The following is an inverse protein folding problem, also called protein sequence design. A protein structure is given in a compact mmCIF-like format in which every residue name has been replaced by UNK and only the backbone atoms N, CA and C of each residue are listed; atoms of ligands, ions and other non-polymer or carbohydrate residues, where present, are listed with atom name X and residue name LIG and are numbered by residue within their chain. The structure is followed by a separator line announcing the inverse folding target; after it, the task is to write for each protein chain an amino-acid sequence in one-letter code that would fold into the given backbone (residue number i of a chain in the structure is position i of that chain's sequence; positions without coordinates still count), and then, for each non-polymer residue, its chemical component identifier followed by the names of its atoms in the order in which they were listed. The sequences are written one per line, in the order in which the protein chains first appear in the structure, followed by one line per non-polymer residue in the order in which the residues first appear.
data_IF_918321521037
#
_entry.id   IF_918321521037
#
_cell.length_a   1.000
_cell.length_b   1.000
_cell.length_c   1.000
_cell.angle_alpha   90.00
_cell.angle_beta   90.00
_cell.angle_gamma   90.00
#
_symmetry.space_group_name_H-M   'P 1'
#
loop_
_entity.id
_entity.type
_entity.pdbx_description
1 polymer ?
#
# COMPACT_ATOMS: atom_id res chain seq x y z
N UNK A 1 -17.95 -6.32 24.82
CA UNK A 1 -17.57 -5.00 25.38
C UNK A 1 -16.26 -5.29 26.38
N UNK A 2 -14.83 -4.92 26.12
CA UNK A 2 -14.06 -4.71 26.81
C UNK A 2 -13.34 -2.71 26.08
N UNK A 3 -13.31 -2.18 27.42
CA UNK A 3 -12.96 -1.04 27.00
C UNK A 3 -11.92 -1.23 28.39
N UNK A 4 -10.07 -0.94 28.15
CA UNK A 4 -9.10 -0.48 29.19
C UNK A 4 -8.59 0.29 27.50
N UNK A 5 -9.06 1.59 27.77
CA UNK A 5 -8.16 2.89 27.49
C UNK A 5 -7.28 3.07 28.44
N UNK A 6 -5.84 3.03 28.89
CA UNK A 6 -4.86 3.84 29.87
C UNK A 6 -4.59 5.12 29.44
N UNK A 7 -4.24 6.16 30.22
CA UNK A 7 -4.11 6.98 30.13
C UNK A 7 -2.46 7.19 29.31
N UNK A 8 -2.25 7.41 27.85
CA UNK A 8 -0.79 7.19 27.18
C UNK A 8 -1.07 6.84 26.35
N UNK A 9 -1.99 6.21 25.86
CA UNK A 9 -1.87 5.99 24.07
C UNK A 9 -2.63 7.13 23.14
N UNK A 10 -1.60 7.49 22.45
CA UNK A 10 -1.34 8.58 21.37
C UNK A 10 -2.54 8.07 20.60
N UNK A 11 -3.36 8.61 19.84
CA UNK A 11 -4.31 7.92 18.93
C UNK A 11 -3.62 6.95 17.60
N UNK A 12 -3.90 5.48 18.18
CA UNK A 12 -2.83 4.78 17.55
C UNK A 12 -3.94 4.38 16.34
N UNK A 13 -4.26 5.11 15.70
CA UNK A 13 -5.43 4.77 14.71
C UNK A 13 -4.40 4.64 13.27
N UNK A 14 -4.22 3.85 12.41
CA UNK A 14 -3.96 3.85 11.13
C UNK A 14 -3.98 5.18 10.05
N UNK A 15 -2.97 5.72 10.55
CA UNK A 15 -2.86 7.05 9.00
C UNK A 15 -2.65 6.88 7.98
N UNK A 16 -2.51 7.70 6.87
CA UNK A 16 -1.87 7.64 5.91
C UNK A 16 -1.35 8.63 5.89
N UNK A 17 0.49 8.76 5.84
CA UNK A 17 1.87 9.23 5.51
C UNK A 17 2.15 9.20 4.09
N UNK A 18 3.44 10.16 3.96
CA UNK A 18 4.07 9.52 2.51
C UNK A 18 5.12 8.93 3.44
N UNK A 19 5.36 7.75 2.82
CA UNK A 19 6.47 6.47 2.23
C UNK A 19 7.61 6.88 2.14
N UNK A 20 8.64 6.75 3.27
CA UNK A 20 9.87 7.13 3.42
C UNK A 20 10.67 6.53 1.92
N UNK A 21 10.65 5.08 1.75
CA UNK A 21 11.16 4.48 0.49
C UNK A 21 10.46 5.68 -0.67
N UNK A 22 9.48 5.88 -1.12
CA UNK A 22 8.81 6.63 -2.34
C UNK A 22 9.21 8.41 -2.30
N UNK A 23 9.81 8.66 -0.97
CA UNK A 23 10.20 9.99 -0.76
C UNK A 23 11.64 9.99 -1.33
N UNK A 24 12.00 9.65 -1.33
CA UNK A 24 13.80 9.21 -1.44
C UNK A 24 13.51 8.63 -2.77
N UNK A 25 13.10 7.67 -3.16
CA UNK A 25 13.04 7.78 -4.89
C UNK A 25 12.63 8.95 -5.99
N UNK A 26 11.48 9.33 -4.99
CA UNK A 26 11.08 10.88 -5.93
C UNK A 26 11.84 12.17 -5.98
N UNK A 27 12.69 12.16 -4.86
CA UNK A 27 14.13 12.87 -4.20
C UNK A 27 14.95 12.58 -5.82
N UNK A 28 15.92 11.34 -5.57
CA UNK A 28 16.28 10.66 -6.39
C UNK A 28 16.39 10.81 -8.17
N UNK A 29 14.57 10.94 -8.08
CA UNK A 29 13.97 11.11 -10.10
C UNK A 29 14.20 12.40 -10.33
N UNK A 30 13.73 13.53 -9.01
CA UNK A 30 13.83 15.03 -9.66
C UNK A 30 15.08 15.60 -9.79
N UNK A 31 16.51 14.37 -9.71
CA UNK A 31 17.42 14.93 -10.32
C UNK A 31 18.33 13.94 -11.48
N UNK A 32 17.74 13.45 -11.74
CA UNK A 32 17.87 11.97 -12.84
C UNK A 32 17.06 12.50 -14.01
N UNK A 33 17.72 12.12 -15.29
CA UNK A 33 17.10 12.55 -16.64
C UNK A 33 17.79 11.11 -17.64
N UNK A 34 17.07 10.50 -18.34
CA UNK A 34 16.91 9.49 -19.40
C UNK A 34 17.39 7.62 -18.56
N UNK A 35 18.56 7.30 -19.16
CA UNK A 35 18.77 5.95 -18.59
C UNK A 35 18.98 6.32 -17.44
N UNK A 36 20.14 7.20 -16.52
CA UNK A 36 19.85 7.23 -14.82
C UNK A 36 18.63 6.96 -14.21
N UNK A 37 17.35 8.19 -14.65
CA UNK A 37 16.31 7.67 -14.28
C UNK A 37 15.28 6.33 -14.41
N UNK A 38 15.65 5.43 -15.79
CA UNK A 38 15.56 4.02 -15.88
C UNK A 38 16.02 3.27 -14.85
N UNK A 39 17.10 3.57 -14.53
CA UNK A 39 18.07 2.41 -13.52
C UNK A 39 17.79 2.87 -12.25
N UNK A 40 17.15 3.90 -11.49
CA UNK A 40 16.94 4.04 -10.58
C UNK A 40 15.18 3.25 -10.23
N UNK A 41 14.72 3.72 -11.64
CA UNK A 41 13.37 2.42 -11.38
C UNK A 41 13.19 1.23 -11.28
N UNK A 42 14.39 0.82 -12.07
CA UNK A 42 14.52 -0.87 -12.40
C UNK A 42 15.24 -1.03 -10.54
N UNK A 43 16.32 -0.86 -10.03
CA UNK A 43 16.64 -0.38 -9.02
C UNK A 43 15.53 -0.35 -7.54
N UNK A 44 14.70 0.37 -8.01
CA UNK A 44 13.77 0.13 -6.93
C UNK A 44 12.83 -0.69 -6.65
N UNK A 45 12.23 -1.31 -8.15
CA UNK A 45 11.72 -2.97 -7.89
C UNK A 45 12.31 -3.84 -8.16
N UNK A 46 13.65 -4.01 -7.97
CA UNK A 46 14.24 -4.45 -7.67
C UNK A 46 14.52 -5.03 -6.23
N UNK A 47 14.76 -3.46 -5.43
CA UNK A 47 14.83 -3.75 -4.10
C UNK A 47 13.35 -4.21 -3.65
N UNK A 48 12.58 -3.89 -3.86
CA UNK A 48 11.05 -4.35 -3.36
C UNK A 48 10.34 -5.65 -3.88
N UNK A 49 10.88 -5.88 -5.08
CA UNK A 49 11.23 -7.69 -5.51
C UNK A 49 11.86 -8.48 -4.63
N UNK A 50 13.37 -8.17 -4.17
CA UNK A 50 13.63 -8.61 -3.14
C UNK A 50 13.23 -8.72 -1.69
N UNK A 51 12.89 -7.84 -1.04
CA UNK A 51 12.63 -7.92 0.36
C UNK A 51 11.02 -8.06 0.43
N UNK A 52 10.51 -8.27 -0.80
CA UNK A 52 8.72 -8.46 -0.51
C UNK A 52 8.00 -6.77 -0.15
N UNK A 53 6.77 -7.26 -0.53
CA UNK A 53 5.97 -6.09 -0.23
C UNK A 53 4.87 -6.45 0.69
N UNK A 54 4.05 -5.59 1.04
CA UNK A 54 4.64 -4.04 1.48
C UNK A 54 5.35 -4.10 2.00
N UNK A 55 6.78 -2.80 1.67
CA UNK A 55 7.77 -2.15 2.06
C UNK A 55 7.41 -1.93 3.51
N UNK A 56 8.39 -2.39 4.60
CA UNK A 56 7.81 -2.07 5.88
C UNK A 56 9.36 -1.10 6.67
N UNK A 57 9.25 0.05 7.14
CA UNK A 57 10.29 0.87 7.19
C UNK A 57 10.27 1.51 8.51
N UNK A 58 11.13 1.85 9.59
CA UNK A 58 11.20 2.50 10.94
C UNK A 58 10.57 4.01 10.32
N UNK A 59 9.29 4.86 10.57
CA UNK A 59 9.05 5.69 10.84
C UNK A 59 9.80 7.06 11.09
N UNK A 60 9.89 8.30 10.20
CA UNK A 60 10.80 8.82 11.05
C UNK A 60 10.25 10.04 12.06
N UNK A 61 10.61 10.26 13.36
CA UNK A 61 10.23 10.60 14.45
C UNK A 61 9.25 10.00 15.04
N UNK A 62 8.53 8.92 14.49
CA UNK A 62 7.81 8.01 15.45
C UNK A 62 8.65 6.75 15.64
N UNK A 63 8.71 6.97 17.28
CA UNK A 63 9.57 5.71 17.99
C UNK A 63 8.77 4.60 18.08
N UNK A 64 8.92 3.69 17.70
CA UNK A 64 7.89 2.55 17.69
C UNK A 64 6.95 2.40 16.53
N UNK A 65 7.04 3.34 15.53
CA UNK A 65 5.53 3.68 14.55
C UNK A 65 6.95 2.73 12.93
N UNK A 66 6.18 1.80 12.15
CA UNK A 66 6.34 1.53 11.02
C UNK A 66 5.87 1.88 10.11
N UNK A 67 6.27 2.78 8.64
CA UNK A 67 5.65 3.03 7.47
C UNK A 67 5.78 1.82 6.83
N UNK A 68 4.22 0.97 6.46
CA UNK A 68 3.95 0.41 5.40
C UNK A 68 3.31 0.72 4.20
N UNK A 69 4.24 0.36 3.32
CA UNK A 69 3.80 1.20 2.03
C UNK A 69 3.34 -0.16 1.12
N UNK A 70 2.92 0.15 0.92
CA UNK A 70 1.97 -0.81 -0.80
C UNK A 70 1.76 -0.65 -1.50
N UNK A 71 2.65 -1.22 -2.45
CA UNK A 71 2.94 -1.16 -3.85
C UNK A 71 2.23 -1.93 -4.78
N UNK A 72 2.17 -0.55 -6.43
CA UNK A 72 1.58 -1.72 -7.22
C UNK A 72 2.51 -1.27 -8.43
N UNK A 73 2.77 -2.24 -9.35
CA UNK A 73 3.94 -1.81 -10.93
C UNK A 73 2.93 -1.73 -11.73
N UNK A 74 2.58 -0.20 -11.81
CA UNK A 74 1.51 -0.33 -13.06
C UNK A 74 2.24 -0.64 -14.34
N UNK A 75 1.07 -0.61 -15.18
CA UNK A 75 1.11 -0.53 -16.81
C UNK A 75 0.71 0.04 -17.34
N UNK A 76 0.95 0.66 -18.50
CA UNK A 76 0.21 1.50 -19.12
C UNK A 76 -1.27 1.89 -19.07
N UNK A 77 -1.98 1.11 -19.30
CA UNK A 77 -3.49 0.61 -19.10
C UNK A 77 -3.66 1.04 -17.73
N UNK A 78 -2.91 1.02 -16.50
CA UNK A 78 -3.50 1.18 -15.29
C UNK A 78 -3.81 2.44 -14.45
N UNK A 79 -5.71 2.91 -14.36
CA UNK A 79 -5.87 4.07 -14.12
C UNK A 79 -6.12 4.20 -13.07
N UNK A 80 -6.71 3.43 -12.02
CA UNK A 80 -6.67 3.35 -10.46
C UNK A 80 -6.11 1.96 -9.82
N UNK A 81 -5.45 2.07 -8.40
CA UNK A 81 -5.41 0.73 -8.07
C UNK A 81 -6.20 0.91 -6.49
N UNK A 82 -6.28 0.38 -6.29
CA UNK A 82 -7.68 -0.05 -4.59
C UNK A 82 -6.66 -1.24 -3.86
N UNK A 83 -6.65 -0.03 -2.85
CA UNK A 83 -5.95 -1.20 -1.82
C UNK A 83 -7.48 -1.75 -0.72
N UNK A 84 -7.54 -3.30 -0.24
CA UNK A 84 -8.50 -4.00 0.17
C UNK A 84 -7.44 -4.43 1.83
N UNK A 85 -7.63 -3.88 2.59
CA UNK A 85 -6.95 -4.23 3.79
C UNK A 85 -7.42 -3.93 5.51
N UNK A 86 -7.28 -5.24 5.57
CA UNK A 86 -8.49 -5.57 7.28
C UNK A 86 -7.91 -4.68 8.42
N UNK A 87 -8.73 -3.58 8.54
CA UNK A 87 -8.34 -2.41 9.61
C UNK A 87 -8.06 -0.87 8.91
N UNK A 88 -8.01 -1.36 7.92
CA UNK A 88 -6.88 0.00 7.08
C UNK A 88 -8.22 0.54 6.15
N UNK A 89 -8.76 -0.25 5.26
CA UNK A 89 -10.19 0.23 4.38
C UNK A 89 -11.28 0.50 4.80
N UNK A 90 -11.49 1.67 4.67
CA UNK A 90 -12.90 2.02 4.62
C UNK A 90 -13.93 1.42 3.96
N UNK A 91 -14.21 0.91 3.87
CA UNK A 91 -15.77 0.25 3.04
C UNK A 91 -16.92 1.22 2.84
N UNK A 92 -17.13 2.24 3.34
CA UNK A 92 -18.21 3.41 3.40
C UNK A 92 -17.23 4.39 2.37
N UNK A 93 -16.07 4.41 2.31
CA UNK A 93 -15.80 5.21 1.36
C UNK A 93 -13.95 4.69 1.11
N UNK A 94 -14.40 4.02 0.13
CA UNK A 94 -13.18 3.32 -0.67
C UNK A 94 -12.30 3.92 -1.64
N UNK A 95 -12.60 5.04 -2.06
CA UNK A 95 -11.75 6.35 -2.77
C UNK A 95 -10.64 6.71 -1.44
N UNK A 96 -10.78 6.69 -0.50
CA UNK A 96 -9.89 6.90 0.54
C UNK A 96 -8.27 6.04 0.67
N UNK A 97 -9.02 4.81 0.02
CA UNK A 97 -7.99 3.49 0.14
C UNK A 97 -7.15 3.45 -1.55
N UNK A 98 -7.32 4.30 -2.23
CA UNK A 98 -6.77 4.74 -3.53
C UNK A 98 -5.07 4.61 -3.68
N UNK A 99 -4.20 4.03 -4.09
CA UNK A 99 -3.04 4.53 -3.92
C UNK A 99 -2.48 5.57 -5.05
N UNK A 100 -1.76 6.09 -4.73
CA UNK A 100 -1.42 7.24 -5.69
C UNK A 100 0.07 6.84 -6.46
N UNK A 101 0.02 7.38 -7.86
CA UNK A 101 0.61 7.59 -8.51
C UNK A 101 2.02 8.12 -8.62
N UNK A 102 2.91 7.77 -8.12
CA UNK A 102 4.36 8.37 -8.79
C UNK A 102 4.51 9.28 -9.61
N UNK A 103 4.73 10.48 -10.08
CA UNK A 103 4.23 11.16 -10.99
C UNK A 103 5.86 10.90 -12.58
N UNK A 104 4.81 10.63 -13.55
CA UNK A 104 5.77 10.12 -14.57
C UNK A 104 6.70 8.90 -14.26
N UNK A 105 6.03 7.78 -13.96
CA UNK A 105 6.62 6.60 -13.23
C UNK A 105 5.42 4.95 -13.37
N UNK A 106 5.96 4.24 -13.38
CA UNK A 106 5.23 2.76 -12.71
C UNK A 106 4.65 2.58 -11.17
N UNK A 107 4.79 3.47 -10.60
CA UNK A 107 4.81 3.15 -9.08
C UNK A 107 3.95 3.36 -8.36
N UNK A 108 2.74 3.02 -8.28
CA UNK A 108 1.95 3.28 -7.37
C UNK A 108 2.22 2.91 -6.34
N UNK A 109 1.27 3.68 -4.62
CA UNK A 109 1.89 3.44 -3.82
C UNK A 109 0.47 4.10 -2.46
N UNK A 110 0.69 3.32 -1.56
CA UNK A 110 -0.44 3.60 -0.43
C UNK A 110 0.66 3.46 0.88
N UNK A 111 1.10 4.12 1.78
CA UNK A 111 1.52 4.14 2.67
C UNK A 111 0.67 4.31 4.13
N UNK A 112 0.95 3.31 4.98
CA UNK A 112 0.26 4.06 6.60
C UNK A 112 1.20 3.59 7.88
N UNK A 113 0.99 4.89 8.83
CA UNK A 113 1.85 4.53 10.02
C UNK A 113 1.20 3.75 10.66
N UNK A 114 1.95 2.86 10.85
CA UNK A 114 1.35 1.21 12.19
C UNK A 114 2.01 1.06 13.18
N UNK A 115 1.47 0.52 14.51
CA UNK A 115 2.79 0.44 15.60
C UNK A 115 3.50 -0.36 15.20
N UNK A 116 4.69 -1.31 16.32
CA UNK A 116 4.97 -2.71 16.04
C UNK A 116 4.00 -3.75 16.59
N UNK A 117 3.92 -4.80 15.91
CA UNK A 117 3.13 -5.73 16.48
C UNK A 117 1.64 -5.89 15.16
N UNK A 118 2.01 -4.75 14.49
CA UNK A 118 0.92 -5.35 13.61
C UNK A 118 0.77 -5.86 12.80
N UNK A 119 -0.14 -6.60 12.21
CA UNK A 119 -0.50 -7.53 11.31
C UNK A 119 -1.79 -7.11 10.59
N UNK A 120 -2.01 -7.83 9.60
CA UNK A 120 -3.33 -7.76 8.58
C UNK A 120 -3.43 -8.38 7.15
N UNK A 121 -4.56 -8.70 6.88
CA UNK A 121 -4.11 -9.11 5.67
C UNK A 121 -5.24 -8.17 4.33
N UNK A 122 -4.81 -8.10 3.22
CA UNK A 122 -4.91 -7.74 2.20
C UNK A 122 -4.75 -8.07 0.89
N UNK A 123 -5.37 -6.98 0.22
CA UNK A 123 -5.67 -7.86 -1.54
C UNK A 123 -5.64 -6.32 -2.41
N UNK A 124 -5.06 -6.38 -3.27
CA UNK A 124 -4.94 -5.26 -4.59
C UNK A 124 -5.72 -5.06 -5.70
N UNK A 125 -6.55 -4.10 -6.41
CA UNK A 125 -7.07 -4.67 -7.42
C UNK A 125 -6.81 -3.11 -8.39
N UNK A 126 -6.13 -3.47 -9.39
CA UNK A 126 -5.72 -2.39 -10.32
C UNK A 126 -6.64 -2.57 -11.50
N UNK A 127 -7.82 -1.45 -11.53
CA UNK A 127 -8.62 -1.00 -12.47
C UNK A 127 -7.57 -0.20 -14.34
N UNK A 128 -7.74 -1.42 -14.89
CA UNK A 128 -7.01 -2.00 -16.60
C UNK A 128 -8.23 -0.86 -17.53
N UNK A 129 -9.59 -0.85 -17.08
CA UNK A 129 -10.63 -0.34 -18.16
C UNK A 129 -10.53 0.68 -18.61
N UNK A 130 -11.16 0.87 -20.24
CA UNK A 130 -10.54 2.01 -20.58
C UNK A 130 -11.34 3.17 -20.11
N UNK A 131 -10.96 4.88 -20.36
CA UNK A 131 -11.46 5.53 -19.24
C UNK A 131 -10.92 6.06 -18.37
N UNK A 132 -10.65 7.19 -18.12
CA UNK A 132 -9.88 7.34 -16.85
C UNK A 132 -11.55 7.31 -15.77
N UNK A 133 -10.94 7.64 -14.23
CA UNK A 133 -11.41 7.70 -13.27
C UNK A 133 -12.82 8.77 -13.59
N UNK A 134 -13.90 8.23 -13.13
CA UNK A 134 -15.21 8.93 -12.92
C UNK A 134 -14.97 10.27 -12.34
N UNK A 135 -15.25 11.43 -12.72
CA UNK A 135 -15.17 12.81 -12.10
C UNK A 135 -16.25 12.94 -11.05
N UNK A 136 -17.40 12.15 -11.25
CA UNK A 136 -18.81 12.10 -10.02
C UNK A 136 -18.41 10.52 -9.42
N UNK A 137 -18.74 11.48 -7.60
CA UNK A 137 -17.95 10.90 -6.52
C UNK A 137 -18.67 9.37 -6.58
N UNK A 138 -19.79 9.59 -6.65
CA UNK A 138 -20.56 8.61 -6.60
C UNK A 138 -21.00 7.22 -7.24
N UNK A 139 -20.68 7.76 -9.09
CA UNK A 139 -19.78 6.85 -9.73
C UNK A 139 -18.60 6.04 -9.84
N UNK A 140 -17.77 6.74 -9.14
CA UNK A 140 -16.54 6.23 -8.61
C UNK A 140 -16.62 5.84 -7.69
N UNK A 141 -17.59 5.78 -6.26
CA UNK A 141 -17.95 4.94 -5.59
C UNK A 141 -18.56 3.51 -6.36
N UNK A 142 -19.60 3.70 -7.11
CA UNK A 142 -19.55 2.31 -7.84
C UNK A 142 -18.71 1.33 -8.46
N UNK A 143 -17.88 2.27 -9.29
CA UNK A 143 -16.50 1.26 -10.13
C UNK A 143 -15.61 0.98 -9.19
N UNK A 144 -15.33 1.87 -7.84
CA UNK A 144 -14.18 0.73 -6.98
C UNK A 144 -15.58 0.10 -6.64
N UNK A 145 -16.59 -0.55 -6.04
CA UNK A 145 -17.44 -1.70 -5.81
C UNK A 145 -17.24 -2.72 -6.78
N UNK A 146 -17.41 -2.17 -7.82
CA UNK A 146 -17.15 -2.88 -8.46
C UNK A 146 -15.44 -4.12 -8.73
N UNK A 147 -14.46 -3.23 -8.90
CA UNK A 147 -13.23 -2.90 -8.58
C UNK A 147 -13.08 -4.01 -7.73
N UNK A 148 -13.53 -3.79 -7.22
CA UNK A 148 -13.29 -4.91 -5.76
C UNK A 148 -13.19 -6.47 -5.41
N UNK A 149 -14.63 -6.98 -6.13
CA UNK A 149 -14.37 -7.61 -6.74
C UNK A 149 -13.66 -8.66 -7.50
N UNK A 150 -12.69 -8.15 -8.19
CA UNK A 150 -11.36 -8.13 -8.86
C UNK A 150 -10.24 -8.44 -8.28
N UNK A 151 -10.22 -7.94 -6.52
CA UNK A 151 -9.43 -7.76 -5.65
C UNK A 151 -8.14 -9.57 -5.94
N UNK A 152 -7.20 -9.38 -6.14
CA UNK A 152 -5.99 -10.49 -6.10
C UNK A 152 -4.65 -10.03 -4.78
N UNK A 153 -4.15 -11.31 -4.60
CA UNK A 153 -2.63 -11.44 -4.08
C UNK A 153 -1.51 -10.06 -4.19
N UNK A 154 -1.14 -9.81 -3.48
CA UNK A 154 0.08 -8.98 -4.27
C UNK A 154 0.99 -10.03 -4.34
N UNK A 155 0.81 -9.80 -6.09
CA UNK A 155 2.43 -11.13 -6.46
C UNK A 155 3.72 -10.87 -5.80
N UNK A 156 3.84 -9.79 -5.11
CA UNK A 156 5.51 -9.51 -4.69
C UNK A 156 5.21 -9.54 -2.84
N UNK A 157 4.52 -10.27 -2.45
CA UNK A 157 4.00 -10.17 -1.10
C UNK A 157 4.59 -11.71 -0.81
N UNK A 158 6.18 -11.70 -0.57
CA UNK A 158 6.89 -12.21 0.57
C UNK A 158 6.59 -12.93 1.76
N UNK A 159 5.58 -12.34 2.56
CA UNK A 159 5.05 -12.87 4.14
C UNK A 159 4.17 -13.98 3.88
N UNK A 160 3.68 -14.17 3.14
CA UNK A 160 2.54 -15.78 3.12
C UNK A 160 3.61 -17.11 2.80
N UNK A 161 3.80 -17.81 4.12
CA UNK A 161 4.52 -18.97 4.21
C UNK A 161 2.39 -19.85 3.88
N UNK A 162 2.89 -20.54 3.02
CA UNK A 162 1.56 -21.34 2.89
C UNK A 162 0.63 -21.40 3.86
N UNK A 163 1.01 -21.66 4.93
CA UNK A 163 0.41 -22.44 5.83
C UNK A 163 -0.66 -21.05 7.00
N UNK A 164 0.25 -19.62 6.52
CA UNK A 164 -0.46 -18.38 7.22
C UNK A 164 -1.25 -17.62 5.81
N UNK A 165 -1.07 -17.91 4.63
CA UNK A 165 -2.40 -17.97 3.86
C UNK A 165 -3.55 -17.75 4.47
N UNK A 166 -4.45 -16.33 4.47
CA UNK A 166 -5.81 -15.99 4.82
C UNK A 166 -6.44 -17.12 3.43
N UNK A 167 -7.72 -17.82 4.74
CA UNK A 167 -8.50 -18.48 3.48
C UNK A 167 -8.87 -18.40 2.13
N UNK A 168 -8.99 -16.84 2.08
CA UNK A 168 -9.55 -16.43 1.21
C UNK A 168 -8.20 -15.27 -0.44
N UNK A 169 -7.13 -16.44 -0.41
CA UNK A 169 -6.30 -16.23 -0.99
C UNK A 169 -5.56 -14.52 -1.33
N UNK A 170 -5.53 -13.90 0.27
CA UNK A 170 -4.72 -12.65 -0.02
C UNK A 170 -3.41 -12.43 0.56
N UNK A 171 -2.89 -11.41 0.50
CA UNK A 171 -1.63 -11.38 1.17
C UNK A 171 -1.33 -10.65 2.44
N UNK A 172 -0.16 -10.59 2.96
CA UNK A 172 0.11 -10.27 4.54
C UNK A 172 0.93 -9.22 5.04
N UNK A 173 0.48 -8.33 5.67
CA UNK A 173 1.39 -7.49 6.13
C UNK A 173 1.50 -7.67 7.92
N UNK A 174 3.01 -7.13 8.07
CA UNK A 174 3.93 -8.34 9.42
C UNK A 174 4.51 -6.61 9.43
N UNK A 175 4.40 -5.94 10.47
CA UNK A 175 5.38 -5.03 11.19
C UNK A 175 6.22 -5.86 12.69
N UNK A 176 7.60 -5.47 12.70
CA UNK A 176 8.54 -5.81 14.00
C UNK A 176 7.37 -6.11 14.71
N UNK A 177 7.83 -7.56 15.80
CA UNK A 177 7.50 -7.62 17.09
C UNK A 177 5.81 -8.18 16.76
N UNK A 178 5.51 -8.24 15.57
CA UNK A 178 4.02 -8.79 15.58
C UNK A 178 3.98 -10.31 15.53
N UNK A 179 3.05 -10.95 16.39
CA UNK A 179 2.94 -12.43 17.11
C UNK A 179 3.16 -13.27 15.61
N UNK A 180 3.73 -14.65 15.86
CA UNK A 180 3.08 -15.38 14.77
C UNK A 180 1.88 -15.91 15.44
#
# INVERSE_FOLDING_TARGET
MYVLVGPGARDSRPFRMAGPCVERLAARLATAAGSAREALLAAFWADAERRGTPLVEEAPGASGGHAVTFLWRGHRATGQVLLLADGLTDHADLPSSLLDRLPGTDVWHLTYLLPAGSRGSYKLAADISPGGPPADLARLRQRLRALSGFAAADPLNRHAKEADRPAGGGSLYVTPDAPL
#
